data_IF_962920716939
#
_entry.id   IF_962920716939
#
_cell.length_a   1.000
_cell.length_b   1.000
_cell.length_c   1.000
_cell.angle_alpha   90.00
_cell.angle_beta   90.00
_cell.angle_gamma   90.00
#
_symmetry.space_group_name_H-M   'P 1'
#
loop_
_entity.id
_entity.type
_entity.pdbx_description
1 polymer ?
#
# COMPACT_ATOMS: atom_id res chain seq x y z
N UNK A 1 -12.12 18.45 -6.65
CA UNK A 1 -11.12 17.94 -6.46
C UNK A 1 -11.95 16.59 -7.26
N UNK A 2 -11.58 15.62 -8.18
CA UNK A 2 -11.93 13.84 -8.45
C UNK A 2 -12.03 13.00 -7.54
N UNK A 3 -12.55 11.86 -6.85
CA UNK A 3 -12.84 11.11 -6.30
C UNK A 3 -11.27 10.40 -5.81
N UNK A 4 -11.03 9.83 -5.13
CA UNK A 4 -9.49 9.27 -4.97
C UNK A 4 -9.47 7.92 -6.03
N UNK A 5 -10.74 7.32 -6.04
CA UNK A 5 -10.94 6.09 -6.84
C UNK A 5 -10.65 6.33 -8.58
N UNK A 6 -11.48 7.60 -9.09
CA UNK A 6 -11.63 8.14 -9.96
C UNK A 6 -9.94 8.60 -10.68
N UNK A 7 -9.69 9.03 -9.82
CA UNK A 7 -8.00 9.36 -9.81
C UNK A 7 -6.90 8.18 -10.47
N UNK A 8 -7.36 7.19 -9.07
CA UNK A 8 -6.36 5.77 -9.43
C UNK A 8 -7.00 5.27 -10.08
N UNK A 9 -8.13 5.45 -11.05
CA UNK A 9 -8.67 4.52 -12.41
C UNK A 9 -8.31 5.16 -13.28
N UNK A 10 -8.21 6.55 -13.61
CA UNK A 10 -7.77 7.13 -15.03
C UNK A 10 -6.14 6.65 -14.97
N UNK A 11 -5.39 6.79 -13.38
CA UNK A 11 -4.01 7.16 -13.91
C UNK A 11 -3.64 5.18 -13.66
N UNK A 12 -4.24 4.19 -13.41
CA UNK A 12 -4.10 2.96 -13.82
C UNK A 12 -2.98 2.45 -14.76
N UNK A 13 -3.03 3.19 -16.01
CA UNK A 13 -1.75 3.15 -16.76
C UNK A 13 -0.63 3.80 -16.57
N UNK A 14 -0.32 4.65 -15.92
CA UNK A 14 0.61 5.28 -15.56
C UNK A 14 1.54 4.64 -14.66
N UNK A 15 2.10 3.99 -14.85
CA UNK A 15 3.41 2.97 -13.67
C UNK A 15 4.18 3.86 -12.95
N UNK A 16 4.33 5.03 -13.49
CA UNK A 16 5.63 6.05 -12.70
C UNK A 16 5.11 6.73 -11.25
N UNK A 17 3.17 6.50 -11.31
CA UNK A 17 2.61 7.12 -10.03
C UNK A 17 1.77 6.37 -9.16
N UNK A 18 1.70 6.63 -8.40
CA UNK A 18 1.12 5.86 -7.10
C UNK A 18 -0.02 6.74 -6.22
N UNK A 19 -1.33 6.43 -6.56
CA UNK A 19 -2.45 7.68 -6.11
C UNK A 19 -2.49 6.99 -4.78
N UNK A 20 -2.62 7.61 -3.87
CA UNK A 20 -2.93 7.10 -2.14
C UNK A 20 -4.40 7.91 -1.63
N UNK A 21 -4.72 7.63 -0.83
CA UNK A 21 -5.99 8.39 0.33
C UNK A 21 -4.81 9.62 1.14
N UNK A 22 -5.02 10.51 0.86
CA UNK A 22 -4.24 11.97 1.73
C UNK A 22 -4.19 11.66 3.24
N UNK A 23 -5.67 10.57 3.54
CA UNK A 23 -5.70 10.48 5.48
C UNK A 23 -4.93 8.87 5.22
N UNK A 24 -4.36 8.14 4.91
CA UNK A 24 -2.85 7.13 4.73
C UNK A 24 -1.79 8.34 4.59
N UNK A 25 -1.54 9.17 3.65
CA UNK A 25 -0.42 9.41 3.05
C UNK A 25 0.01 10.79 4.23
N UNK A 26 -0.52 11.19 5.08
CA UNK A 26 -0.27 12.39 6.03
C UNK A 26 -0.13 11.58 6.96
N UNK A 27 -0.44 10.48 7.33
CA UNK A 27 0.32 9.40 8.80
C UNK A 27 0.02 9.92 9.90
N UNK A 28 -1.40 10.55 10.09
CA UNK A 28 -1.58 11.24 11.65
C UNK A 28 -2.19 10.31 12.59
N UNK A 29 -2.07 9.13 12.10
CA UNK A 29 -2.78 7.95 12.98
C UNK A 29 -2.48 6.36 12.48
N UNK A 30 -1.16 6.56 12.44
CA UNK A 30 -0.47 4.78 12.35
C UNK A 30 0.42 4.85 13.50
N UNK A 31 -0.33 3.76 14.46
CA UNK A 31 1.01 3.25 14.98
C UNK A 31 1.37 1.45 14.73
N UNK A 32 2.76 1.43 14.80
CA UNK A 32 3.75 -0.04 14.42
C UNK A 32 3.69 0.56 13.06
N UNK A 33 4.30 1.98 12.68
CA UNK A 33 5.01 2.42 11.63
C UNK A 33 5.65 1.16 10.87
N UNK A 34 5.65 0.70 9.41
CA UNK A 34 6.05 -0.36 9.06
C UNK A 34 7.49 -0.41 8.82
N UNK A 35 8.55 -0.73 8.14
CA UNK A 35 10.00 -0.34 7.91
C UNK A 35 9.98 0.14 6.81
N UNK A 36 11.09 1.06 6.32
CA UNK A 36 11.28 1.12 4.90
C UNK A 36 10.88 0.57 3.42
N UNK A 37 11.44 -1.10 3.49
CA UNK A 37 10.79 -2.29 3.07
C UNK A 37 9.76 -2.02 2.89
N UNK A 38 8.86 -2.57 4.34
CA UNK A 38 7.38 -2.95 4.16
C UNK A 38 6.91 -1.52 3.43
N UNK A 39 6.81 -0.39 4.34
CA UNK A 39 6.30 0.76 3.43
C UNK A 39 6.45 0.51 1.57
N UNK A 40 7.79 0.35 1.20
CA UNK A 40 7.62 0.76 -0.19
C UNK A 40 7.21 -1.10 -0.51
N UNK A 41 6.62 -2.09 -0.31
CA UNK A 41 5.91 -3.02 -0.12
C UNK A 41 4.37 -2.42 -0.43
N UNK A 42 3.85 -1.65 0.87
CA UNK A 42 2.72 -1.13 0.83
C UNK A 42 2.66 -0.12 -0.57
N UNK A 43 3.37 0.75 -0.88
CA UNK A 43 2.84 1.50 -1.99
C UNK A 43 2.94 0.94 -3.41
N UNK A 44 3.57 -0.53 -3.56
CA UNK A 44 3.68 -1.05 -4.64
C UNK A 44 2.14 -2.23 -4.38
N UNK A 45 1.83 -2.42 -3.55
CA UNK A 45 0.50 -3.23 -3.54
C UNK A 45 -0.71 -1.93 -3.59
N UNK A 46 -0.77 -0.96 -3.12
CA UNK A 46 -1.79 0.07 -3.26
C UNK A 46 -1.50 0.64 -4.94
N UNK A 47 -0.55 0.73 -5.82
CA UNK A 47 -0.23 1.25 -6.86
C UNK A 47 -0.74 0.01 -8.10
N UNK A 48 -0.83 -1.10 -7.38
CA UNK A 48 -1.10 -2.81 -8.31
C UNK A 48 -2.19 -2.98 -8.38
N UNK A 49 -3.27 -2.48 -6.76
CA UNK A 49 -4.55 -2.39 -6.99
C UNK A 49 -5.30 -1.60 -7.42
N UNK A 50 -4.91 -0.05 -8.23
CA UNK A 50 -5.05 1.09 -8.28
C UNK A 50 -6.47 1.47 -7.72
N UNK A 51 -7.86 1.93 -9.23
CA UNK A 51 -9.03 2.00 -8.87
C UNK A 51 -9.72 1.10 -8.08
N UNK A 52 -9.36 -0.24 -7.68
CA UNK A 52 -10.15 -1.40 -7.15
C UNK A 52 -9.39 -1.54 -5.82
N UNK A 53 -8.93 -0.78 -5.24
CA UNK A 53 -8.17 -0.70 -4.10
C UNK A 53 -9.26 -0.64 -2.98
N UNK A 54 -10.33 0.02 -3.03
CA UNK A 54 -11.60 -0.06 -2.14
C UNK A 54 -12.61 -1.51 -2.55
N UNK A 55 -12.14 -1.97 -3.21
CA UNK A 55 -13.28 -3.24 -3.85
C UNK A 55 -12.48 -4.25 -2.42
N UNK A 56 -13.96 -5.25 -2.05
CA UNK A 56 -13.40 -6.44 -1.69
C UNK A 56 -13.19 -7.66 -2.18
N UNK A 57 -12.08 -7.43 -2.82
CA UNK A 57 -11.36 -8.77 -3.95
C UNK A 57 -10.04 -8.80 -3.38
N UNK A 58 -9.64 -10.28 -3.72
CA UNK A 58 -7.99 -10.57 -3.93
C UNK A 58 -7.46 -9.79 -5.07
N UNK A 59 -6.28 -9.15 -4.68
CA UNK A 59 -5.13 -8.72 -5.17
C UNK A 59 -4.00 -10.04 -5.58
N UNK A 60 -3.58 -9.52 -6.45
CA UNK A 60 -2.20 -10.29 -6.92
C UNK A 60 -1.41 -9.72 -7.39
N UNK A 61 0.10 -10.04 -7.49
CA UNK A 61 1.46 -9.75 -8.07
C UNK A 61 2.21 -11.28 -8.13
N UNK A 62 3.18 -11.55 -9.41
CA UNK A 62 3.83 -12.15 -9.27
C UNK A 62 5.50 -11.49 -8.24
N UNK A 63 6.23 -12.66 -7.67
CA UNK A 63 7.60 -12.20 -6.71
C UNK A 63 8.59 -11.72 -7.95
N UNK A 64 8.67 -12.72 -9.38
CA UNK A 64 9.49 -11.65 -10.17
C UNK A 64 9.02 -10.08 -10.67
N UNK A 65 7.90 -9.71 -10.63
CA UNK A 65 7.51 -8.34 -10.74
C UNK A 65 8.12 -7.48 -9.72
N UNK A 66 8.08 -8.12 -8.32
CA UNK A 66 8.30 -7.33 -7.41
C UNK A 66 10.00 -7.29 -7.79
N UNK A 67 10.78 -8.32 -7.98
CA UNK A 67 12.08 -8.54 -8.49
C UNK A 67 12.91 -7.37 -9.17
N UNK A 68 11.72 -7.19 -10.24
CA UNK A 68 12.11 -6.05 -11.24
C UNK A 68 12.05 -4.48 -11.42
N UNK A 69 12.06 -4.34 -9.84
CA UNK A 69 11.12 -2.93 -9.62
C UNK A 69 12.88 -2.48 -9.24
N UNK A 70 13.66 -1.08 -9.35
CA UNK A 70 14.26 -0.93 -9.51
C UNK A 70 14.39 0.33 -8.00
N UNK A 71 15.35 0.41 -7.04
CA UNK A 71 15.19 1.22 -5.60
C UNK A 71 14.47 -0.20 -4.97
N UNK A 72 14.01 -1.37 -5.03
CA UNK A 72 13.44 -1.82 -3.86
C UNK A 72 14.64 -2.71 -3.60
N UNK A 73 14.32 -3.37 -2.92
CA UNK A 73 15.53 -5.07 -2.38
C UNK A 73 14.80 -6.13 -3.34
N UNK A 74 16.20 -6.50 -3.24
CA UNK A 74 15.54 -7.96 -4.24
C UNK A 74 15.07 -9.12 -3.02
N UNK A 75 13.78 -9.11 -2.87
CA UNK A 75 13.33 -10.39 -2.50
C UNK A 75 12.87 -11.23 -2.70
N UNK A 76 13.17 -12.13 -1.61
CA UNK A 76 12.75 -13.64 -1.96
C UNK A 76 11.27 -14.21 -0.77
N UNK A 77 10.48 -15.37 -0.54
CA UNK A 77 9.73 -15.71 0.29
C UNK A 77 9.96 -15.23 1.34
N UNK A 78 11.23 -15.59 2.10
CA UNK A 78 11.63 -15.49 3.66
C UNK A 78 11.54 -14.12 3.92
N UNK A 79 12.19 -13.17 3.19
CA UNK A 79 12.31 -11.95 3.33
C UNK A 79 10.65 -10.81 3.10
N UNK A 80 9.91 -11.47 2.73
CA UNK A 80 8.65 -11.01 2.14
C UNK A 80 7.47 -11.34 3.47
N UNK A 81 7.92 -12.39 4.12
CA UNK A 81 7.02 -12.94 5.26
C UNK A 81 6.84 -11.31 6.16
N UNK A 82 7.98 -11.24 7.31
CA UNK A 82 8.47 -10.50 8.28
C UNK A 82 7.80 -8.44 7.37
N UNK A 83 7.85 -8.15 6.22
CA UNK A 83 7.02 -7.40 5.54
C UNK A 83 5.36 -7.66 5.66
N UNK A 84 4.88 -8.76 5.75
CA UNK A 84 3.93 -8.88 5.59
C UNK A 84 3.39 -8.84 6.80
N UNK A 85 3.57 -9.53 8.03
CA UNK A 85 3.67 -9.05 9.74
C UNK A 85 3.65 -8.27 9.80
N UNK A 86 4.71 -6.72 9.33
CA UNK A 86 4.90 -5.51 9.67
C UNK A 86 3.42 -4.23 9.02
N UNK A 87 2.99 -5.14 8.00
CA UNK A 87 2.20 -4.21 7.31
C UNK A 87 0.65 -4.85 7.67
N UNK A 88 0.33 -6.23 8.32
CA UNK A 88 -0.80 -6.37 9.46
C UNK A 88 -0.84 -6.20 10.36
N UNK A 89 0.53 -5.66 10.98
CA UNK A 89 0.25 -5.10 12.57
C UNK A 89 0.50 -3.99 12.53
N UNK A 90 0.72 -3.14 11.38
CA UNK A 90 -0.03 -1.51 11.41
C UNK A 90 -1.37 -1.57 11.85
N UNK A 91 -1.38 -0.22 12.77
CA UNK A 91 -3.25 0.03 13.17
C UNK A 91 -2.89 1.30 12.55
N UNK A 92 -4.03 1.59 11.95
CA UNK A 92 -4.70 2.98 11.67
C UNK A 92 -5.98 3.04 12.23
N UNK A 93 -5.59 4.45 13.13
CA UNK A 93 -7.10 5.73 13.92
C UNK A 93 -7.69 6.05 12.70
N UNK A 94 -8.58 6.85 13.07
CA UNK A 94 -9.55 7.23 12.36
C UNK A 94 -10.64 8.07 13.02
N UNK A 95 -9.90 9.80 13.74
CA UNK A 95 -10.71 10.11 14.59
C UNK A 95 -12.03 11.23 14.06
N UNK A 96 -13.21 10.91 14.09
CA UNK A 96 -14.19 11.74 13.28
C UNK A 96 -15.12 12.77 14.12
N UNK A 97 -14.52 13.71 14.39
CA UNK A 97 -15.20 14.88 15.62
C UNK A 97 -16.70 15.20 15.68
N UNK A 98 -16.80 15.10 14.15
CA UNK A 98 -18.43 15.47 13.24
C UNK A 98 -19.22 14.43 13.74
N UNK A 99 -18.73 13.11 13.66
CA UNK A 99 -19.71 11.76 14.00
C UNK A 99 -19.25 11.77 15.37
N UNK A 100 -18.65 12.05 16.72
CA UNK A 100 -18.57 12.02 17.75
C UNK A 100 -17.43 10.40 17.67
N UNK A 101 -17.17 9.99 17.23
CA UNK A 101 -16.62 8.61 16.78
C UNK A 101 -15.21 8.33 16.26
N UNK A 102 -14.12 7.23 17.01
CA UNK A 102 -12.96 6.83 16.41
C UNK A 102 -13.26 5.70 15.92
N UNK A 103 -12.27 5.09 14.63
CA UNK A 103 -12.35 3.63 13.96
C UNK A 103 -10.82 3.51 14.29
N UNK A 104 -10.55 2.15 14.34
CA UNK A 104 -9.28 1.65 14.50
C UNK A 104 -9.68 0.27 13.38
N UNK A 105 -8.41 0.14 12.83
CA UNK A 105 -8.55 -0.70 11.67
C UNK A 105 -7.09 -1.35 11.41
N UNK A 106 -6.72 -1.68 10.28
CA UNK A 106 -5.47 -2.16 9.89
C UNK A 106 -5.22 -1.88 8.16
N UNK A 107 -4.23 -1.86 7.80
CA UNK A 107 -4.20 -1.70 6.35
C UNK A 107 -4.16 -3.03 5.55
N UNK A 108 -4.06 -4.27 6.22
CA UNK A 108 -3.80 -5.71 5.43
C UNK A 108 -5.08 -6.84 6.11
N UNK A 109 -5.91 -7.46 5.59
CA UNK A 109 -6.81 -8.16 6.16
C UNK A 109 -5.90 -9.79 6.20
N UNK A 110 -5.46 -10.13 4.93
CA UNK A 110 -4.78 -11.49 4.77
C UNK A 110 -4.02 -10.59 3.57
N UNK A 111 -2.65 -11.57 3.77
CA UNK A 111 -1.60 -11.58 2.37
C UNK A 111 -1.36 -13.35 2.71
N UNK A 112 -1.28 -14.21 1.23
CA UNK A 112 -0.90 -15.09 0.90
C UNK A 112 0.17 -15.12 -0.46
N UNK A 113 1.39 -16.12 0.33
CA UNK A 113 2.69 -15.94 -0.71
C UNK A 113 2.32 -17.95 -1.13
N UNK A 114 1.76 -17.81 -1.91
CA UNK A 114 1.77 -19.10 -2.79
C UNK A 114 3.31 -19.59 -3.65
N UNK A 115 3.77 -20.55 -2.86
CA UNK A 115 5.71 -20.83 -3.22
C UNK A 115 5.13 -22.26 -4.15
N UNK A 116 4.14 -23.12 -4.46
CA UNK A 116 3.92 -24.11 -5.18
C UNK A 116 4.64 -23.96 -6.60
N UNK A 117 4.44 -23.01 -7.08
CA UNK A 117 4.88 -22.89 -8.32
C UNK A 117 6.75 -22.36 -8.26
N UNK A 118 7.60 -22.31 -6.95
CA UNK A 118 8.85 -21.53 -7.09
C UNK A 118 10.00 -21.88 -8.52
N UNK A 119 10.05 -23.29 -8.14
CA UNK A 119 11.05 -24.05 -9.51
C UNK A 119 10.91 -23.23 -10.61
N UNK A 120 9.32 -23.30 -11.02
CA UNK A 120 9.19 -22.87 -12.37
C UNK A 120 8.97 -20.77 -12.10
N UNK A 121 9.32 -20.33 -11.03
CA UNK A 121 9.60 -19.12 -10.96
C UNK A 121 8.61 -18.31 -10.63
N UNK A 122 7.37 -18.60 -10.44
CA UNK A 122 6.34 -18.36 -10.07
C UNK A 122 5.63 -18.52 -8.89
N UNK A 123 6.09 -17.74 -7.89
CA UNK A 123 5.58 -16.91 -6.61
C UNK A 123 4.26 -16.38 -6.93
N UNK A 124 3.38 -16.78 -6.46
CA UNK A 124 1.99 -15.84 -6.64
C UNK A 124 2.03 -15.04 -4.86
N UNK A 125 2.00 -13.78 -4.86
CA UNK A 125 2.10 -13.21 -4.04
C UNK A 125 0.44 -12.34 -4.29
N UNK A 126 -0.71 -12.84 -2.98
CA UNK A 126 -2.13 -12.12 -2.83
C UNK A 126 -2.14 -11.64 -2.07
N UNK A 127 -3.28 -10.69 -1.57
CA UNK A 127 -3.62 -9.87 -0.27
C UNK A 127 -5.09 -9.61 -0.66
N UNK A 128 -5.91 -8.95 1.16
CA UNK A 128 -6.96 -8.13 0.83
C UNK A 128 -6.59 -6.83 1.82
N UNK A 129 -7.34 -6.02 1.31
CA UNK A 129 -7.00 -4.75 2.21
C UNK A 129 -8.02 -4.51 2.92
N UNK A 130 -7.69 -4.50 4.22
CA UNK A 130 -8.57 -4.20 5.34
C UNK A 130 -9.11 -3.48 5.61
N UNK A 131 -10.75 -3.77 6.13
CA UNK A 131 -12.08 -3.14 5.79
C UNK A 131 -11.56 -1.11 6.23
N UNK A 132 -10.84 -0.72 7.24
CA UNK A 132 -10.82 0.42 7.32
C UNK A 132 -9.99 0.93 6.26
N UNK A 133 -9.08 0.28 5.09
CA UNK A 133 -8.50 0.71 4.20
C UNK A 133 -9.12 1.18 3.25
N UNK A 134 -10.02 0.20 2.82
CA UNK A 134 -11.10 -0.02 1.56
C UNK A 134 -12.41 1.52 2.18
N UNK A 135 -12.60 1.23 3.18
CA UNK A 135 -14.01 2.34 3.27
C UNK A 135 -12.91 3.59 3.29
N UNK A 136 -11.89 3.82 3.52
CA UNK A 136 -11.38 5.24 3.77
C UNK A 136 -10.64 5.43 2.61
N UNK A 137 -10.79 5.05 1.39
CA UNK A 137 -10.27 4.47 -0.08
C UNK A 137 -11.28 5.37 -0.71
N UNK A 138 -12.34 4.74 -0.36
CA UNK A 138 -13.77 4.88 -1.13
C UNK A 138 -14.43 6.46 -1.06
N UNK A 139 -14.19 6.51 0.74
CA UNK A 139 -14.17 7.73 0.83
C UNK A 139 -14.04 9.30 0.88
N UNK A 140 -12.27 8.86 0.69
CA UNK A 140 -11.53 10.03 0.33
C UNK A 140 -11.64 10.93 -1.00
N UNK A 141 -11.73 11.99 -0.99
CA UNK A 141 -12.01 12.62 -2.08
C UNK A 141 -10.64 13.85 -2.39
N UNK A 142 -9.60 13.45 -1.27
CA UNK A 142 -8.22 14.37 -1.29
C UNK A 142 -7.06 12.87 -1.49
N UNK A 143 -6.74 13.20 -2.81
CA UNK A 143 -5.22 11.99 -3.06
C UNK A 143 -4.10 12.53 -2.82
N UNK A 144 -3.23 11.71 -2.76
CA UNK A 144 -1.31 12.00 -2.85
C UNK A 144 -1.18 11.61 -4.40
N UNK A 145 -0.70 12.09 -5.28
CA UNK A 145 0.07 11.47 -6.23
C UNK A 145 1.93 11.65 -5.78
N UNK A 146 2.00 10.26 -5.52
CA UNK A 146 3.24 10.34 -5.24
C UNK A 146 4.00 9.40 -6.29
N UNK A 147 5.69 10.06 -7.19
CA UNK A 147 6.39 9.45 -7.92
C UNK A 147 6.42 8.28 -7.42
N UNK A 148 6.62 7.32 -8.46
CA UNK A 148 6.96 5.62 -7.81
C UNK A 148 8.02 5.96 -7.72
N UNK A 149 8.98 6.11 -8.84
CA UNK A 149 10.45 6.04 -8.80
C UNK A 149 10.92 6.56 -7.50
N UNK A 150 10.66 7.88 -7.19
CA UNK A 150 10.80 8.64 -6.09
C UNK A 150 10.80 7.77 -4.69
N UNK A 151 9.96 7.17 -4.49
CA UNK A 151 9.36 6.45 -2.93
C UNK A 151 10.46 5.35 -3.07
N UNK A 152 10.79 4.61 -4.46
CA UNK A 152 11.86 3.23 -4.39
C UNK A 152 12.89 4.09 -4.13
N UNK A 153 13.14 5.02 -4.81
CA UNK A 153 14.78 5.48 -4.46
C UNK A 153 15.19 6.20 -3.15
N UNK A 154 14.10 6.41 -2.59
CA UNK A 154 14.52 6.55 -0.55
C UNK A 154 14.98 5.80 -0.10
N UNK A 155 16.06 5.60 0.69
CA UNK A 155 16.72 5.33 1.24
C UNK A 155 16.42 5.55 3.10
N UNK A 156 15.46 6.44 3.17
CA UNK A 156 15.01 6.25 5.03
C UNK A 156 13.37 5.82 4.65
N UNK A 157 13.25 5.26 6.04
CA UNK A 157 11.50 5.75 6.37
C UNK A 157 11.40 6.52 6.71
N UNK A 158 11.85 7.84 7.41
CA UNK A 158 11.61 9.02 7.45
C UNK A 158 11.39 9.68 6.00
N UNK A 159 12.64 9.66 5.53
CA UNK A 159 12.35 10.60 3.98
C UNK A 159 10.50 9.86 3.23
N UNK A 160 10.29 8.79 3.38
CA UNK A 160 9.12 7.73 2.53
C UNK A 160 8.57 8.80 3.04
N UNK A 161 8.06 8.55 4.57
CA UNK A 161 7.16 9.29 5.59
C UNK A 161 6.41 10.43 5.07
N UNK A 162 7.74 11.40 5.13
CA UNK A 162 7.82 12.83 4.94
C UNK A 162 7.65 13.36 3.46
N UNK A 163 7.80 13.10 2.24
CA UNK A 163 7.43 12.54 1.19
C UNK A 163 6.27 12.17 0.87
N UNK A 164 5.14 11.29 1.31
CA UNK A 164 4.09 11.33 1.79
C UNK A 164 3.30 12.17 2.17
N UNK A 165 3.78 13.27 3.20
CA UNK A 165 2.54 13.83 4.18
C UNK A 165 2.83 15.29 3.39
N UNK A 166 4.08 15.52 2.36
CA UNK A 166 3.74 17.03 1.73
C UNK A 166 3.11 17.04 0.25
N UNK A 167 3.12 15.69 0.01
CA UNK A 167 2.15 15.51 -1.46
C UNK A 167 0.69 15.12 -1.62
#
# INVERSE_FOLDING_TARGET
MGKTLQVAADRAYDQSKTVLPAEVARGVYMRNAPSLRALKLMHLMISTAGGRMAQDVRHEMRLSDIRRIEGMAHHDRESLKPLFEELRAAVLTYDDPQAMRYTIGGLLDQAVVDYRHELSGDVLVSWFFGRMFRDMAERSNHWAILDRQTVFHLGSKYSVLLFQHIA
#
